data_IF_774219883914
#
_entry.id   IF_774219883914
#
_cell.length_a   1.000
_cell.length_b   1.000
_cell.length_c   1.000
_cell.angle_alpha   90.00
_cell.angle_beta   90.00
_cell.angle_gamma   90.00
#
_symmetry.space_group_name_H-M   'P 1'
#
loop_
_entity.id
_entity.type
_entity.pdbx_description
1 polymer ?
#
# COMPACT_ATOMS: atom_id res chain seq x y z
N UNK A 1 14.35 -12.26 5.27
CA UNK A 1 12.88 -11.82 6.28
C UNK A 1 13.27 -13.09 6.60
N UNK A 2 13.83 -13.65 8.26
CA UNK A 2 13.33 -14.71 9.20
C UNK A 2 12.40 -15.53 8.91
N UNK A 3 12.24 -16.91 9.17
CA UNK A 3 11.13 -17.80 9.77
C UNK A 3 10.19 -17.17 10.28
N UNK A 4 10.68 -17.30 11.69
CA UNK A 4 10.25 -16.37 12.86
C UNK A 4 9.86 -15.19 12.85
N UNK A 5 10.34 -14.56 11.77
CA UNK A 5 9.25 -13.19 11.65
C UNK A 5 8.20 -13.33 10.83
N UNK A 6 8.15 -14.05 10.11
CA UNK A 6 6.97 -14.47 8.96
C UNK A 6 5.70 -15.20 9.84
N UNK A 7 6.33 -16.08 10.65
CA UNK A 7 5.18 -16.59 11.88
C UNK A 7 4.75 -15.15 12.49
N UNK A 8 5.34 -14.48 13.11
CA UNK A 8 5.09 -13.53 14.26
C UNK A 8 3.83 -12.64 13.20
N UNK A 9 4.44 -12.70 11.92
CA UNK A 9 3.73 -11.89 11.44
C UNK A 9 2.67 -12.08 10.95
N UNK A 10 2.32 -12.98 10.59
CA UNK A 10 1.42 -14.28 10.23
C UNK A 10 0.26 -14.35 11.34
N UNK A 11 0.63 -14.66 12.73
CA UNK A 11 -0.13 -14.42 13.46
C UNK A 11 -0.68 -13.06 14.12
N UNK A 12 0.33 -11.60 13.74
CA UNK A 12 -0.24 -10.55 14.30
C UNK A 12 -0.81 -9.89 13.09
N UNK A 13 -1.06 -10.21 12.02
CA UNK A 13 -1.66 -10.14 10.81
C UNK A 13 -2.67 -10.95 9.86
N UNK A 14 -3.53 -11.21 10.21
CA UNK A 14 -3.94 -12.24 9.52
C UNK A 14 -3.84 -11.89 7.66
N UNK A 15 -3.88 -12.88 7.07
CA UNK A 15 -4.39 -12.45 6.03
C UNK A 15 -6.16 -12.59 5.24
N UNK A 16 -6.35 -11.37 5.35
CA UNK A 16 -8.07 -10.91 4.20
C UNK A 16 -7.73 -11.08 3.06
N UNK A 17 -9.25 -11.00 2.35
CA UNK A 17 -9.20 -11.16 1.02
C UNK A 17 -9.52 -9.70 0.52
N UNK A 18 -9.06 -9.10 -0.27
CA UNK A 18 -9.53 -8.43 -1.31
C UNK A 18 -10.50 -8.30 -1.92
N UNK A 19 -12.13 -7.35 -1.60
CA UNK A 19 -13.24 -7.66 -2.56
C UNK A 19 -13.08 -7.44 -3.43
N UNK A 20 -12.12 -6.41 -4.10
CA UNK A 20 -12.34 -6.00 -5.54
C UNK A 20 -11.86 -7.27 -6.29
N UNK A 21 -10.28 -7.54 -6.06
CA UNK A 21 -9.44 -8.39 -6.81
C UNK A 21 -9.29 -9.73 -6.30
N UNK A 22 -9.26 -10.03 -5.10
CA UNK A 22 -9.75 -11.43 -4.37
C UNK A 22 -8.11 -11.83 -4.04
N UNK A 23 -7.26 -10.94 -4.29
CA UNK A 23 -5.83 -10.82 -3.51
C UNK A 23 -5.58 -10.61 -2.05
N UNK A 24 -4.48 -11.47 -1.45
CA UNK A 24 -4.43 -11.47 -0.41
C UNK A 24 -3.75 -10.45 0.10
N UNK A 25 -4.46 -9.38 0.86
CA UNK A 25 -4.27 -8.56 2.17
C UNK A 25 -3.75 -8.51 3.37
N UNK A 26 -3.06 -7.33 4.34
CA UNK A 26 -3.33 -6.87 5.36
C UNK A 26 -3.75 -5.80 6.24
N UNK A 27 -4.05 -5.82 7.00
CA UNK A 27 -4.85 -4.15 7.53
C UNK A 27 -3.48 -4.41 8.50
N UNK A 28 -3.21 -2.93 8.37
CA UNK A 28 -1.80 -2.18 9.02
C UNK A 28 -2.91 -0.60 9.82
N UNK A 29 -3.02 -1.35 11.17
CA UNK A 29 -3.49 0.22 12.15
C UNK A 29 -2.65 1.70 12.00
N UNK A 30 -3.19 2.08 11.43
CA UNK A 30 -2.41 3.71 11.57
C UNK A 30 -2.36 4.24 12.90
N UNK A 31 -1.63 4.93 13.02
CA UNK A 31 -1.42 5.53 14.60
C UNK A 31 -2.68 6.69 14.40
N UNK A 32 -2.82 7.24 13.20
CA UNK A 32 -4.39 7.77 13.00
C UNK A 32 -5.77 6.99 13.45
N UNK A 33 -5.85 6.13 13.86
CA UNK A 33 -6.87 5.12 14.06
C UNK A 33 -6.76 4.45 12.93
N UNK A 34 -6.83 4.49 11.96
CA UNK A 34 -7.72 3.63 10.62
C UNK A 34 -6.67 2.63 10.15
N UNK A 35 -7.26 1.51 9.43
CA UNK A 35 -6.38 0.47 9.25
C UNK A 35 -6.58 0.84 7.49
N UNK A 36 -5.38 0.58 7.53
CA UNK A 36 -4.76 0.72 5.86
C UNK A 36 -4.55 -0.88 5.23
N UNK A 37 -5.00 -1.48 4.34
CA UNK A 37 -5.34 -2.69 3.60
C UNK A 37 -3.62 -2.50 3.05
N UNK A 38 -3.00 -3.09 2.77
CA UNK A 38 -1.52 -3.22 2.63
C UNK A 38 -1.33 -4.75 1.73
N UNK A 39 -0.54 -5.28 0.88
CA UNK A 39 0.03 -5.99 0.22
C UNK A 39 0.53 -6.90 1.48
N UNK A 40 0.84 -8.28 1.06
CA UNK A 40 0.91 -9.38 2.70
C UNK A 40 2.65 -9.62 2.36
N UNK A 41 3.01 -9.18 1.54
CA UNK A 41 4.54 -9.61 1.18
C UNK A 41 5.08 -7.72 1.49
N UNK A 42 6.57 -7.93 2.44
CA UNK A 42 7.10 -6.50 2.46
C UNK A 42 7.56 -6.18 1.50
N UNK A 43 7.68 -5.13 1.09
CA UNK A 43 8.63 -4.32 0.08
C UNK A 43 9.24 -3.26 0.54
N UNK A 44 10.83 -3.33 0.21
CA UNK A 44 11.40 -2.00 0.51
C UNK A 44 11.36 -0.92 -0.12
N UNK A 45 10.57 -0.77 -1.42
CA UNK A 45 9.70 0.65 -1.98
C UNK A 45 8.29 1.16 -1.45
N UNK A 46 7.96 0.16 -0.46
CA UNK A 46 6.89 0.49 -0.12
C UNK A 46 6.59 1.78 0.94
N UNK A 47 5.68 2.63 1.01
CA UNK A 47 5.65 3.39 1.52
C UNK A 47 4.82 3.34 2.88
N UNK A 48 4.56 2.17 3.53
CA UNK A 48 4.01 2.32 4.52
C UNK A 48 5.09 1.25 5.47
N UNK A 49 5.46 2.26 6.18
CA UNK A 49 6.27 1.78 7.80
C UNK A 49 5.38 1.02 9.04
N UNK A 50 5.24 -0.39 9.28
CA UNK A 50 5.18 -1.20 10.15
C UNK A 50 5.41 -1.92 11.32
N UNK A 51 5.33 -1.58 12.48
CA UNK A 51 5.48 -2.50 13.45
C UNK A 51 4.87 -3.82 14.05
N UNK A 52 5.42 -4.87 14.92
CA UNK A 52 4.43 -5.95 15.74
C UNK A 52 4.18 -4.88 16.66
N UNK A 53 2.64 -4.70 17.62
CA UNK A 53 3.13 -4.61 19.00
C UNK A 53 1.64 -4.80 19.55
N UNK A 54 2.06 -5.92 20.81
CA UNK A 54 0.56 -6.39 21.10
C UNK A 54 0.04 -7.31 20.29
N UNK A 55 1.04 -7.89 19.87
CA UNK A 55 -0.23 -8.97 18.62
C UNK A 55 -0.89 -8.65 17.43
N UNK A 56 -0.62 -6.87 17.04
CA UNK A 56 -0.81 -6.10 15.72
C UNK A 56 -0.10 -5.39 15.18
N UNK A 57 -0.53 -5.37 14.31
CA UNK A 57 0.46 -4.88 12.72
C UNK A 57 0.27 -3.38 13.10
N UNK A 58 1.14 -2.54 13.48
CA UNK A 58 0.87 -0.83 13.55
C UNK A 58 1.44 0.14 13.26
N UNK A 59 1.54 0.91 12.21
CA UNK A 59 2.30 1.85 11.55
C UNK A 59 1.87 3.26 11.23
N UNK A 60 2.71 3.55 10.35
CA UNK A 60 2.43 4.94 9.39
C UNK A 60 2.49 5.02 8.02
N UNK A 61 2.21 5.96 7.49
CA UNK A 61 2.52 6.11 5.94
C UNK A 61 4.11 7.01 5.91
N UNK A 62 4.92 6.83 4.78
CA UNK A 62 5.67 7.44 4.81
C UNK A 62 5.64 8.31 4.00
N UNK A 63 5.54 9.30 4.59
CA UNK A 63 5.77 10.66 3.12
C UNK A 63 6.87 11.65 3.62
N UNK A 64 6.51 12.92 2.63
CA UNK A 64 7.63 14.00 3.01
C UNK A 64 7.95 14.80 4.04
N UNK A 65 6.42 14.57 4.92
CA UNK A 65 6.41 15.49 5.85
C UNK A 65 6.26 14.53 7.19
N UNK A 66 6.61 13.17 6.87
CA UNK A 66 5.99 11.85 8.25
C UNK A 66 8.13 11.50 7.94
N UNK A 67 8.37 11.39 8.65
CA UNK A 67 10.36 10.41 8.27
C UNK A 67 9.96 9.09 8.48
N UNK A 68 10.87 8.50 8.55
CA UNK A 68 11.17 6.97 7.71
C UNK A 68 11.12 6.15 9.02
N UNK A 69 10.22 5.34 9.08
CA UNK A 69 10.37 4.93 10.07
C UNK A 69 11.82 4.42 11.04
N UNK A 70 11.30 3.46 12.19
CA UNK A 70 12.97 2.97 12.86
C UNK A 70 13.04 2.19 11.86
N UNK A 71 14.31 1.54 12.14
CA UNK A 71 15.04 0.76 11.58
C UNK A 71 14.68 -0.67 11.26
N UNK A 72 14.05 -0.88 12.34
CA UNK A 72 13.27 -2.42 12.84
C UNK A 72 11.83 -2.38 11.70
N UNK A 73 11.29 -1.44 11.17
CA UNK A 73 10.19 -1.07 10.45
C UNK A 73 10.03 -1.91 9.02
N UNK A 74 9.24 -3.11 9.92
CA UNK A 74 8.84 -3.35 8.23
C UNK A 74 7.79 -2.64 6.85
N UNK A 75 8.59 -2.55 5.90
CA UNK A 75 7.92 -1.55 4.81
C UNK A 75 7.01 -2.62 3.95
N UNK A 76 5.37 -1.89 3.74
CA UNK A 76 4.65 -2.93 3.05
C UNK A 76 4.59 -1.88 1.85
N UNK A 77 4.10 -2.54 0.49
CA UNK A 77 2.84 -1.50 -0.44
C UNK A 77 1.57 -1.39 -0.15
N UNK A 78 1.38 -0.20 -0.12
CA UNK A 78 -0.35 -0.04 0.12
C UNK A 78 -0.59 -0.54 -1.01
N UNK A 79 -2.22 -1.55 -0.50
CA UNK A 79 -2.62 -2.51 -1.81
C UNK A 79 -3.53 -1.58 -2.47
N UNK A 80 -3.88 -0.48 -2.31
CA UNK A 80 -4.84 0.67 -3.74
C UNK A 80 -3.77 0.73 -4.63
N UNK A 81 -2.60 0.86 -4.27
CA UNK A 81 -1.13 0.93 -5.60
C UNK A 81 -1.25 -0.10 -6.66
N UNK A 82 -1.41 -1.45 -5.95
CA UNK A 82 -1.72 -2.60 -6.55
C UNK A 82 -2.60 -3.41 -7.06
N UNK A 83 -3.99 -2.81 -6.36
CA UNK A 83 -5.10 -3.31 -6.95
C UNK A 83 -5.50 -3.14 -8.04
N UNK A 84 -5.80 -4.01 -9.06
CA UNK A 84 -5.94 -4.01 -10.59
C UNK A 84 -7.38 -3.61 -10.78
N UNK A 85 -8.35 -3.98 -10.22
CA UNK A 85 -9.38 -3.79 -10.07
C UNK A 85 -9.79 -2.12 -9.76
N UNK A 86 -9.20 -1.47 -8.59
CA UNK A 86 -8.73 -0.25 -8.72
C UNK A 86 -8.03 0.90 -9.64
N UNK A 87 -7.08 0.01 -10.14
CA UNK A 87 -6.04 0.72 -10.87
C UNK A 87 -6.80 1.01 -12.51
N UNK A 88 -8.06 -0.28 -12.80
CA UNK A 88 -9.02 0.01 -13.95
C UNK A 88 -9.72 1.32 -14.21
N UNK A 89 -10.10 1.81 -13.00
CA UNK A 89 -10.60 3.05 -12.45
C UNK A 89 -10.13 4.30 -13.04
N UNK A 90 -8.78 4.06 -12.68
CA UNK A 90 -7.82 5.67 -12.88
C UNK A 90 -7.04 5.76 -14.40
N UNK A 91 -7.97 5.08 -15.06
CA UNK A 91 -6.90 4.86 -16.26
C UNK A 91 -7.66 6.13 -17.63
N UNK A 92 -8.70 6.49 -16.54
CA UNK A 92 -9.41 7.92 -17.49
C UNK A 92 -8.72 8.73 -16.75
N UNK A 93 -7.85 9.89 -17.66
CA UNK A 93 -7.83 10.31 -19.18
C UNK A 93 -6.50 11.19 -19.52
N UNK A 94 -5.86 10.86 -20.37
CA UNK A 94 -5.00 11.20 -20.96
C UNK A 94 -5.78 11.66 -22.36
N UNK A 95 -6.56 12.28 -22.39
CA UNK A 95 -7.11 13.18 -23.60
C UNK A 95 -5.52 14.37 -24.00
N UNK A 96 -5.25 14.48 -24.80
CA UNK A 96 -4.60 16.23 -25.82
C UNK A 96 -5.52 15.76 -26.73
N UNK A 97 -6.26 17.00 -26.37
CA UNK A 97 -7.51 17.25 -27.67
C UNK A 97 -6.94 17.74 -29.02
N UNK A 98 -7.95 17.51 -29.71
CA UNK A 98 -8.15 17.63 -31.32
C UNK A 98 -7.04 18.43 -31.99
N UNK A 99 -6.46 17.86 -33.16
CA UNK A 99 -6.38 18.76 -34.38
C UNK A 99 -7.14 19.93 -34.89
N UNK A 100 -7.19 20.85 -34.62
CA UNK A 100 -7.81 21.64 -36.20
C UNK A 100 -6.83 22.96 -35.83
N UNK A 101 -5.71 22.82 -36.79
CA UNK A 101 -6.06 24.01 -37.93
C UNK A 101 -5.17 25.61 -37.86
N UNK A 102 -4.37 25.45 -38.13
CA UNK A 102 -3.70 27.26 -38.18
C UNK A 102 -3.36 27.23 -39.91
N UNK A 103 -3.90 28.23 -40.25
CA UNK A 103 -4.55 28.91 -41.57
C UNK A 103 -2.66 29.40 -42.45
N UNK A 104 -3.02 28.97 -44.12
CA UNK A 104 -2.44 29.46 -45.04
C UNK A 104 -2.09 30.87 -44.24
N UNK A 105 -1.02 31.66 -44.18
CA UNK A 105 -1.04 33.02 -44.89
C UNK A 105 1.13 32.81 -45.82
#
# INVERSE_FOLDING_TARGET
MNRRQRDVLRDAAPLHECRDCHLPIRFVRLDTGSALPVNPLTNPKGNVAARISGGRLVGFVISRDHRPGPLDSLRFMPHHATCEAKARSTSSSTTPPAAADEPLF
#
